data_IF_971269310830
#
_entry.id   IF_971269310830
#
_cell.length_a   1.000
_cell.length_b   1.000
_cell.length_c   1.000
_cell.angle_alpha   90.00
_cell.angle_beta   90.00
_cell.angle_gamma   90.00
#
_symmetry.space_group_name_H-M   'P 1'
#
loop_
_entity.id
_entity.type
_entity.pdbx_description
1 polymer ?
#
# COMPACT_ATOMS: atom_id res chain seq x y z
N UNK A 1 9.13 6.59 8.50
CA UNK A 1 9.31 4.84 8.84
C UNK A 1 10.60 4.99 9.33
N UNK A 2 10.66 3.36 9.94
CA UNK A 2 11.80 3.49 10.70
C UNK A 2 11.54 3.30 12.17
N UNK A 3 10.22 3.90 12.47
CA UNK A 3 9.91 4.40 14.14
C UNK A 3 10.55 5.99 13.86
N UNK A 4 10.64 6.17 12.77
CA UNK A 4 10.53 8.09 12.73
C UNK A 4 9.23 8.61 12.99
N UNK A 5 9.42 10.11 13.93
CA UNK A 5 8.29 10.64 13.58
C UNK A 5 7.64 11.49 12.34
N UNK A 6 7.12 11.15 11.59
CA UNK A 6 6.65 11.71 10.16
C UNK A 6 5.08 12.01 10.30
N UNK A 7 4.69 13.37 9.73
CA UNK A 7 3.31 13.21 9.53
C UNK A 7 2.78 13.09 8.48
N UNK A 8 3.36 13.08 6.87
CA UNK A 8 3.06 12.73 5.95
C UNK A 8 3.84 11.97 4.94
N UNK A 9 3.56 11.04 3.78
CA UNK A 9 4.75 10.90 2.98
C UNK A 9 3.72 11.28 1.13
N UNK A 10 4.78 11.21 0.35
CA UNK A 10 5.12 11.18 -1.07
C UNK A 10 5.20 9.96 -1.57
N UNK A 11 4.30 9.03 -2.34
CA UNK A 11 5.18 8.32 -3.30
C UNK A 11 4.59 8.46 -4.63
N UNK A 12 5.99 7.90 -5.43
CA UNK A 12 5.66 8.24 -7.05
C UNK A 12 6.30 6.82 -7.21
N UNK A 13 5.30 5.88 -7.94
CA UNK A 13 5.66 5.04 -8.87
C UNK A 13 5.64 5.18 -10.55
N UNK A 14 6.80 4.99 -11.00
CA UNK A 14 7.47 5.11 -11.46
C UNK A 14 8.39 4.21 -12.66
N UNK A 15 8.34 4.57 -13.91
CA UNK A 15 9.52 3.74 -14.74
C UNK A 15 10.40 4.86 -15.16
N UNK A 16 11.48 4.64 -16.26
CA UNK A 16 12.02 5.32 -17.25
C UNK A 16 10.67 5.23 -18.58
N UNK A 17 11.03 6.16 -18.77
CA UNK A 17 9.67 6.35 -20.06
C UNK A 17 10.10 5.54 -21.66
N UNK A 18 11.72 5.26 -21.82
CA UNK A 18 12.42 4.90 -22.69
C UNK A 18 13.30 3.62 -21.60
N UNK A 19 12.93 2.17 -22.02
CA UNK A 19 13.31 1.33 -21.03
C UNK A 19 15.01 1.21 -21.35
N UNK A 20 15.48 1.28 -22.75
CA UNK A 20 16.86 1.41 -22.90
C UNK A 20 17.90 2.44 -22.50
N UNK A 21 17.01 3.61 -21.93
CA UNK A 21 17.46 4.57 -20.99
C UNK A 21 17.54 4.51 -19.49
N UNK A 22 17.00 3.11 -19.36
CA UNK A 22 16.98 3.07 -17.44
C UNK A 22 18.20 3.28 -17.16
N UNK A 23 19.44 2.83 -16.98
CA UNK A 23 20.25 3.25 -16.73
C UNK A 23 20.67 4.93 -16.48
N UNK A 24 21.09 5.36 -17.61
CA UNK A 24 20.91 6.71 -17.32
C UNK A 24 19.68 7.29 -16.71
N UNK A 25 18.66 7.11 -16.99
CA UNK A 25 17.70 7.70 -16.02
C UNK A 25 17.62 7.39 -14.60
N UNK A 26 18.16 6.01 -13.74
CA UNK A 26 18.37 5.63 -12.61
C UNK A 26 19.52 6.28 -12.07
N UNK A 27 20.87 6.93 -12.95
CA UNK A 27 21.61 7.81 -12.32
C UNK A 27 21.48 8.99 -12.16
N UNK A 28 20.54 10.02 -13.06
CA UNK A 28 20.26 11.37 -12.83
C UNK A 28 18.91 11.05 -11.49
N UNK A 29 18.22 9.86 -11.75
CA UNK A 29 17.42 9.89 -10.19
C UNK A 29 17.99 10.12 -9.04
N UNK A 30 18.94 9.11 -9.14
CA UNK A 30 19.80 8.93 -7.77
C UNK A 30 20.84 10.11 -7.30
N UNK A 31 21.83 10.38 -8.35
CA UNK A 31 22.71 11.40 -8.19
C UNK A 31 21.88 13.24 -8.22
N UNK A 32 20.93 12.79 -9.04
CA UNK A 32 20.65 14.63 -9.47
C UNK A 32 19.14 14.89 -8.63
N UNK A 33 18.26 13.98 -9.17
CA UNK A 33 16.65 14.05 -8.89
C UNK A 33 16.51 14.19 -7.36
N UNK A 34 16.57 13.09 -7.06
CA UNK A 34 16.24 12.76 -5.70
C UNK A 34 17.43 13.60 -4.17
N UNK A 35 18.20 13.57 -4.67
CA UNK A 35 19.07 14.44 -3.94
C UNK A 35 18.03 16.24 -3.64
N UNK A 36 18.13 16.93 -4.71
CA UNK A 36 17.53 18.18 -5.10
C UNK A 36 15.99 18.26 -4.29
N UNK A 37 15.24 16.58 -4.65
CA UNK A 37 14.01 16.98 -3.71
C UNK A 37 14.40 17.00 -2.48
N UNK A 38 15.30 16.68 -1.64
CA UNK A 38 15.50 16.47 -0.48
C UNK A 38 15.93 17.35 0.10
N UNK A 39 17.13 17.66 -0.89
CA UNK A 39 17.54 19.26 -0.52
C UNK A 39 16.90 20.60 -0.46
N UNK A 40 15.66 20.33 -0.84
CA UNK A 40 14.35 21.37 -0.71
C UNK A 40 13.88 21.41 0.25
N UNK A 41 13.76 20.68 1.46
CA UNK A 41 13.28 20.58 3.02
C UNK A 41 12.34 20.42 3.46
N UNK A 42 10.66 20.20 2.08
CA UNK A 42 9.82 19.72 2.58
C UNK A 42 9.46 18.56 2.90
N UNK A 43 10.50 17.68 1.65
CA UNK A 43 10.33 16.04 2.04
C UNK A 43 12.18 15.84 2.68
N UNK A 44 12.63 15.85 3.78
CA UNK A 44 14.17 15.85 3.82
C UNK A 44 14.78 14.29 3.88
N UNK A 45 13.42 13.16 4.02
CA UNK A 45 13.90 12.04 3.90
C UNK A 45 13.10 11.23 2.80
N UNK A 46 13.97 10.67 2.40
CA UNK A 46 13.60 9.34 1.39
C UNK A 46 14.19 8.31 1.02
N UNK A 47 13.61 7.24 0.50
CA UNK A 47 13.83 6.11 -0.32
C UNK A 47 13.52 5.77 -1.33
N UNK A 48 14.44 4.92 -2.17
CA UNK A 48 13.92 4.64 -3.44
C UNK A 48 14.13 2.95 -3.67
N UNK A 49 12.57 1.97 -4.01
CA UNK A 49 12.96 0.46 -3.56
C UNK A 49 12.63 0.24 -5.15
N UNK A 50 13.58 -0.64 -5.86
CA UNK A 50 12.67 -1.36 -6.53
C UNK A 50 11.56 -2.62 -6.58
N UNK A 51 10.72 -2.61 -7.42
CA UNK A 51 9.45 -3.73 -7.34
C UNK A 51 10.33 -5.21 -7.99
N UNK A 52 9.76 -6.36 -6.73
CA UNK A 52 10.55 -7.44 -6.84
C UNK A 52 9.00 -8.37 -7.66
N UNK A 53 9.30 -9.84 -7.67
CA UNK A 53 7.97 -10.56 -8.06
C UNK A 53 7.04 -10.03 -9.02
N UNK A 54 6.35 -10.85 -9.69
CA UNK A 54 5.44 -10.38 -10.24
C UNK A 54 3.99 -9.81 -10.31
N UNK A 55 4.08 -9.02 -9.32
CA UNK A 55 2.82 -7.97 -9.24
C UNK A 55 2.67 -6.73 -10.14
N UNK A 56 1.21 -6.53 -10.54
CA UNK A 56 1.01 -5.29 -11.15
C UNK A 56 0.77 -3.97 -10.15
N UNK A 57 1.34 -3.13 -10.49
CA UNK A 57 1.37 -2.02 -10.48
C UNK A 57 0.45 -0.89 -10.97
N UNK A 58 0.12 0.01 -10.55
CA UNK A 58 -0.54 1.31 -11.18
C UNK A 58 0.68 1.61 -12.49
N UNK A 59 0.48 1.98 -13.91
CA UNK A 59 1.66 1.86 -14.81
C UNK A 59 2.53 0.58 -14.70
N UNK A 60 2.13 -0.03 -14.55
CA UNK A 60 3.15 -1.47 -13.97
C UNK A 60 4.88 -0.68 -13.55
N UNK A 61 4.87 0.32 -12.85
CA UNK A 61 5.78 0.60 -12.34
C UNK A 61 6.56 -0.24 -11.51
N UNK A 62 7.87 -0.09 -11.88
CA UNK A 62 9.33 -0.90 -11.69
C UNK A 62 9.84 -0.25 -10.40
N UNK A 63 9.56 1.03 -10.08
CA UNK A 63 10.23 1.89 -9.41
C UNK A 63 9.02 2.30 -7.95
N UNK A 64 9.62 2.26 -6.67
CA UNK A 64 8.70 3.23 -5.86
C UNK A 64 9.62 4.26 -5.10
N UNK A 65 9.26 5.67 -4.93
CA UNK A 65 9.86 6.45 -4.87
C UNK A 65 9.16 6.78 -3.73
N UNK A 66 9.85 7.08 -2.26
CA UNK A 66 9.04 7.51 -1.16
C UNK A 66 9.56 8.53 -0.68
N UNK A 67 8.83 9.40 -0.16
CA UNK A 67 9.46 10.68 0.69
C UNK A 67 9.13 10.97 2.04
N UNK A 68 9.08 11.56 2.97
CA UNK A 68 8.78 11.58 4.69
C UNK A 68 8.92 12.97 5.07
N UNK A 69 7.57 14.13 5.13
CA UNK A 69 7.60 14.96 5.85
C UNK A 69 7.18 14.92 7.56
N UNK A 70 7.86 16.31 8.47
CA UNK A 70 7.03 16.30 9.54
C UNK A 70 6.45 17.53 9.28
N UNK A 71 5.74 18.21 8.24
CA UNK A 71 5.00 19.01 8.35
C UNK A 71 3.46 18.68 8.17
N UNK A 72 3.22 19.39 9.56
CA UNK A 72 1.63 19.49 9.94
C UNK A 72 0.74 18.98 8.78
N UNK A 73 1.10 19.64 7.55
CA UNK A 73 -0.06 19.75 5.96
C UNK A 73 1.05 19.31 5.34
N UNK A 74 1.11 18.05 5.45
CA UNK A 74 1.72 17.48 3.84
C UNK A 74 1.44 17.51 2.54
N UNK A 75 0.34 17.98 2.15
CA UNK A 75 -0.38 18.88 0.85
C UNK A 75 0.61 20.24 0.81
N UNK A 76 0.04 21.07 2.00
CA UNK A 76 1.16 22.52 1.83
C UNK A 76 2.90 22.13 1.35
N UNK A 77 3.34 21.22 2.04
CA UNK A 77 4.45 20.65 2.15
C UNK A 77 4.66 20.56 0.68
N UNK A 78 3.78 19.56 -0.11
CA UNK A 78 4.16 19.61 -1.10
C UNK A 78 3.75 20.36 -2.60
N UNK A 79 3.10 20.78 -2.35
CA UNK A 79 2.52 22.28 -3.21
C UNK A 79 4.07 23.20 -3.03
N UNK A 80 4.62 23.61 -1.54
CA UNK A 80 5.47 24.46 -1.37
C UNK A 80 6.75 23.72 -2.17
N UNK A 81 6.80 22.35 -2.03
CA UNK A 81 8.03 21.55 -2.96
C UNK A 81 8.24 21.77 -4.39
N UNK A 82 6.73 21.54 -4.72
CA UNK A 82 6.81 21.63 -6.16
C UNK A 82 7.08 23.15 -7.18
N UNK A 83 6.93 24.43 -6.08
CA UNK A 83 6.76 25.61 -6.63
C UNK A 83 8.40 25.23 -6.08
N UNK A 84 9.37 25.04 -5.83
CA UNK A 84 10.68 25.50 -4.71
C UNK A 84 11.57 24.33 -6.04
N UNK A 85 11.03 23.36 -6.80
CA UNK A 85 11.45 22.69 -7.85
C UNK A 85 11.46 22.89 -9.00
N UNK A 86 10.02 24.07 -9.40
CA UNK A 86 10.17 24.28 -11.17
C UNK A 86 10.94 25.62 -10.70
N UNK A 87 11.41 26.33 -10.03
CA UNK A 87 12.40 27.58 -9.81
C UNK A 87 13.64 26.82 -10.14
N UNK A 88 13.97 25.19 -9.88
CA UNK A 88 15.66 25.18 -10.06
C UNK A 88 15.78 25.50 -11.88
N UNK A 89 17.41 25.76 -12.06
CA UNK A 89 17.83 25.71 -13.19
C UNK A 89 17.29 24.13 -13.97
N UNK A 90 16.94 24.76 -15.27
CA UNK A 90 16.36 23.85 -16.36
C UNK A 90 17.12 22.40 -16.36
N UNK A 91 18.19 22.70 -16.48
CA UNK A 91 19.80 21.35 -16.70
C UNK A 91 19.28 20.48 -15.30
N UNK A 92 19.25 20.92 -13.81
CA UNK A 92 19.23 20.31 -12.54
C UNK A 92 17.11 19.39 -13.33
N UNK A 93 16.63 19.56 -14.23
CA UNK A 93 15.30 18.88 -14.42
C UNK A 93 14.88 18.45 -16.07
N UNK A 94 16.46 18.61 -16.46
CA UNK A 94 16.23 18.38 -17.87
C UNK A 94 15.74 16.78 -18.24
N UNK A 95 15.77 15.91 -17.28
CA UNK A 95 15.55 14.14 -17.49
C UNK A 95 14.24 14.39 -16.75
N UNK A 96 13.31 15.16 -16.47
CA UNK A 96 11.71 14.81 -15.63
C UNK A 96 11.10 14.64 -16.96
N UNK A 97 10.92 14.56 -18.01
CA UNK A 97 10.35 14.46 -18.97
C UNK A 97 10.90 12.63 -19.54
N UNK A 98 11.84 12.08 -19.34
CA UNK A 98 12.25 11.14 -19.30
C UNK A 98 11.57 10.04 -18.09
N UNK A 99 10.17 10.37 -17.23
CA UNK A 99 9.98 9.76 -16.25
C UNK A 99 8.60 9.25 -16.94
N UNK A 100 7.93 8.10 -17.18
CA UNK A 100 6.48 7.44 -17.19
C UNK A 100 6.19 7.62 -15.28
N UNK A 101 5.03 8.25 -15.24
CA UNK A 101 4.55 8.34 -13.84
C UNK A 101 3.24 7.69 -13.79
N UNK A 102 3.50 6.13 -12.98
CA UNK A 102 2.18 5.41 -13.08
C UNK A 102 1.38 5.95 -11.68
N UNK A 103 2.01 6.22 -10.97
CA UNK A 103 1.06 7.16 -9.42
C UNK A 103 2.06 8.06 -9.06
N UNK A 104 0.91 9.30 -8.61
CA UNK A 104 1.72 10.51 -7.52
C UNK A 104 1.01 10.07 -6.63
N UNK A 105 1.02 10.25 -5.48
CA UNK A 105 0.05 10.48 -4.18
C UNK A 105 0.56 11.40 -2.75
N UNK A 106 -0.32 12.57 -2.80
CA UNK A 106 0.53 13.09 -1.22
C UNK A 106 -0.56 12.30 -0.32
N UNK A 107 -0.16 11.70 1.02
CA UNK A 107 -0.43 11.27 2.21
C UNK A 107 -0.08 11.79 3.27
N UNK A 108 -0.86 12.14 4.18
CA UNK A 108 -1.22 12.15 5.19
C UNK A 108 -1.46 10.91 6.56
N UNK A 109 -0.33 10.95 7.47
CA UNK A 109 -0.82 9.57 8.44
C UNK A 109 -2.01 9.79 9.35
N UNK A 110 -2.27 8.66 8.54
CA UNK A 110 -3.50 8.20 10.15
C UNK A 110 -3.39 6.67 11.18
N UNK A 111 -2.40 6.20 10.77
CA UNK A 111 -2.64 5.14 11.81
C UNK A 111 -0.99 4.45 11.95
N UNK A 112 -0.46 4.35 12.84
CA UNK A 112 0.77 3.63 12.58
C UNK A 112 0.55 2.20 13.54
N UNK A 113 1.42 1.60 13.72
CA UNK A 113 1.17 -0.02 14.20
C UNK A 113 2.44 -0.45 14.48
N UNK A 114 3.03 -1.70 15.39
CA UNK A 114 4.59 -2.40 15.28
C UNK A 114 5.64 -1.42 16.25
N UNK A 115 6.53 -1.92 15.71
CA UNK A 115 8.24 -1.51 16.72
C UNK A 115 8.87 -1.10 15.39
N UNK A 116 8.74 -0.31 14.82
CA UNK A 116 10.20 0.12 14.21
C UNK A 116 11.02 0.82 14.28
N UNK A 117 11.20 1.23 15.76
CA UNK A 117 12.33 1.93 15.90
C UNK A 117 13.93 1.32 15.88
N UNK A 118 14.70 2.16 15.60
CA UNK A 118 15.76 1.94 15.27
C UNK A 118 15.86 0.83 14.57
N UNK A 119 15.09 0.36 13.23
CA UNK A 119 15.25 -1.10 12.80
C UNK A 119 14.78 -0.43 11.11
N UNK A 120 15.96 -1.13 10.51
CA UNK A 120 15.99 -0.76 8.61
C UNK A 120 15.32 -1.52 7.73
N UNK A 121 14.35 -0.83 7.11
CA UNK A 121 13.35 -1.90 6.34
C UNK A 121 14.53 -2.13 5.22
N UNK A 122 14.38 -3.36 4.51
CA UNK A 122 15.45 -3.75 3.84
C UNK A 122 13.99 -4.03 2.29
N UNK A 123 12.60 -4.40 2.90
CA UNK A 123 11.95 -4.04 1.92
C UNK A 123 10.51 -3.82 2.49
N UNK A 124 9.79 -3.18 1.38
CA UNK A 124 8.22 -2.74 2.23
C UNK A 124 7.29 -3.21 0.89
N UNK A 125 6.25 -3.87 1.86
CA UNK A 125 4.87 -3.75 1.08
C UNK A 125 4.01 -2.60 0.94
N UNK A 126 4.22 -2.12 -0.52
CA UNK A 126 2.96 -1.07 -0.42
C UNK A 126 1.38 -1.21 -1.24
N UNK A 127 0.47 -0.75 -0.36
CA UNK A 127 -0.77 -1.40 -0.51
C UNK A 127 -1.52 -0.27 -0.65
N UNK A 128 -2.10 -0.30 -1.88
CA UNK A 128 -2.94 1.26 -2.62
C UNK A 128 -4.42 0.89 -2.79
N UNK A 129 -5.29 1.70 -1.85
CA UNK A 129 -6.81 0.83 -1.75
C UNK A 129 -7.61 2.15 -1.71
N UNK A 130 -8.76 1.77 -1.95
CA UNK A 130 -10.05 2.49 -2.59
C UNK A 130 -11.50 2.04 -1.88
N UNK A 131 -11.88 2.63 -1.27
CA UNK A 131 -13.41 2.54 -0.44
C UNK A 131 -14.39 2.41 -1.73
N UNK A 132 -15.15 1.66 -2.42
CA UNK A 132 -15.81 1.33 -3.07
C UNK A 132 -17.06 1.99 -2.83
N UNK A 133 -17.75 1.92 -1.74
CA UNK A 133 -18.96 2.63 -1.08
C UNK A 133 -18.56 3.05 -0.18
N UNK A 134 -18.58 4.58 -0.15
CA UNK A 134 -18.12 5.75 0.27
C UNK A 134 -18.79 5.79 1.75
N UNK A 135 -20.34 5.49 2.18
CA UNK A 135 -20.91 5.22 3.36
C UNK A 135 -20.01 4.26 4.20
N UNK A 136 -19.64 3.19 3.76
CA UNK A 136 -18.95 1.97 4.27
C UNK A 136 -17.13 2.18 4.68
N UNK A 137 -16.68 3.77 4.57
CA UNK A 137 -15.15 4.05 4.32
C UNK A 137 -15.00 4.27 5.83
N UNK A 138 -15.54 4.83 7.02
CA UNK A 138 -15.62 3.98 8.57
C UNK A 138 -15.61 3.13 8.55
N UNK A 139 -16.35 2.29 8.24
CA UNK A 139 -16.19 0.70 8.86
C UNK A 139 -15.23 0.20 8.04
N UNK A 140 -14.75 0.05 6.57
CA UNK A 140 -13.53 -0.42 6.49
C UNK A 140 -12.08 0.44 7.02
N UNK A 141 -12.10 1.83 7.35
CA UNK A 141 -11.31 1.95 8.32
C UNK A 141 -10.95 1.27 9.66
N UNK A 142 -12.03 1.45 10.43
CA UNK A 142 -12.03 0.25 11.52
C UNK A 142 -11.70 -0.81 11.46
N UNK A 143 -12.03 -1.52 10.20
CA UNK A 143 -11.46 -3.15 10.13
C UNK A 143 -9.93 -2.93 10.24
N UNK A 144 -9.57 -1.73 9.09
CA UNK A 144 -8.40 -2.00 8.71
C UNK A 144 -7.26 -1.90 9.65
N UNK A 145 -7.73 -0.88 10.94
CA UNK A 145 -6.60 -0.63 12.18
C UNK A 145 -6.71 -1.65 12.86
N UNK A 146 -8.24 -2.21 13.53
CA UNK A 146 -8.28 -3.19 14.32
C UNK A 146 -7.92 -4.47 13.66
N UNK A 147 -8.39 -4.83 12.77
CA UNK A 147 -8.07 -6.36 12.18
C UNK A 147 -7.34 -6.89 11.28
N UNK A 148 -6.95 -6.33 10.05
CA UNK A 148 -6.11 -5.97 8.94
C UNK A 148 -4.85 -5.80 9.46
N UNK A 149 -4.05 -5.09 9.61
CA UNK A 149 -2.95 -4.40 10.24
C UNK A 149 -2.24 -5.30 11.01
N UNK A 150 -3.01 -5.79 12.31
CA UNK A 150 -2.38 -6.55 13.37
C UNK A 150 -2.83 -8.01 12.66
N UNK A 151 -3.11 -8.69 11.83
CA UNK A 151 -3.31 -9.90 11.44
C UNK A 151 -1.83 -9.82 10.18
N UNK A 152 -2.03 -8.78 9.23
CA UNK A 152 -0.47 -8.80 8.59
C UNK A 152 0.81 -8.88 9.50
N UNK A 153 1.27 -7.74 11.07
CA UNK A 153 2.27 -7.52 11.51
C UNK A 153 2.11 -9.34 12.63
N UNK A 154 0.54 -10.00 12.67
CA UNK A 154 1.21 -11.25 13.21
C UNK A 154 1.57 -12.38 12.50
N UNK A 155 2.15 -11.96 11.30
CA UNK A 155 3.01 -12.73 10.54
C UNK A 155 4.48 -12.54 10.98
N UNK A 156 4.94 -11.81 11.67
CA UNK A 156 6.76 -11.59 11.81
C UNK A 156 7.15 -11.22 10.73
N UNK A 157 6.19 -11.13 9.96
CA UNK A 157 7.10 -11.02 8.54
C UNK A 157 7.32 -9.67 8.24
N UNK A 158 6.54 -8.81 8.84
CA UNK A 158 6.44 -6.86 8.74
C UNK A 158 6.18 -7.00 10.34
N UNK A 159 7.29 -5.98 10.88
CA UNK A 159 7.96 -5.29 11.76
C UNK A 159 7.13 -4.06 12.40
N UNK A 160 6.59 -3.14 10.68
CA UNK A 160 5.64 -2.03 11.48
C UNK A 160 4.73 -2.05 10.52
N UNK A 161 3.87 -0.84 10.60
CA UNK A 161 2.43 -0.62 9.35
C UNK A 161 2.02 0.65 9.64
N UNK A 162 2.08 1.52 8.46
CA UNK A 162 1.79 2.49 8.85
C UNK A 162 0.40 2.98 7.71
N UNK A 163 -0.08 3.38 7.79
CA UNK A 163 -1.54 4.15 7.25
C UNK A 163 -1.74 5.23 6.92
N UNK A 164 -1.94 5.25 5.67
CA UNK A 164 -2.24 6.95 5.29
C UNK A 164 -3.14 7.12 4.77
N UNK A 165 -3.97 8.64 4.59
CA UNK A 165 -4.87 8.97 3.88
C UNK A 165 -4.64 10.10 2.65
N UNK A 166 -4.96 9.56 1.60
CA UNK A 166 -4.80 11.05 0.48
C UNK A 166 -5.32 12.24 0.70
N UNK A 167 -4.28 13.50 0.94
CA UNK A 167 -4.94 14.92 1.14
C UNK A 167 -5.39 15.35 -0.28
N UNK A 168 -5.26 14.78 -1.08
CA UNK A 168 -6.24 15.12 -2.34
C UNK A 168 -6.51 13.61 -2.94
N UNK A 169 -7.46 13.37 -3.40
CA UNK A 169 -7.28 12.30 -4.77
C UNK A 169 -6.55 12.27 -5.50
N UNK A 170 -5.83 11.28 -5.92
CA UNK A 170 -4.70 10.97 -6.55
C UNK A 170 -5.54 11.40 -8.32
N UNK A 171 -4.36 11.39 -9.16
CA UNK A 171 -5.13 11.20 -10.90
C UNK A 171 -5.59 9.64 -11.06
N UNK A 172 -4.94 8.75 -10.09
CA UNK A 172 -5.95 7.62 -9.86
C UNK A 172 -6.75 7.33 -8.89
N UNK A 173 -7.60 8.12 -8.43
CA UNK A 173 -8.75 8.45 -7.20
C UNK A 173 -8.10 7.00 -5.95
N UNK A 174 -6.56 7.38 -5.97
CA UNK A 174 -6.24 6.39 -4.74
C UNK A 174 -6.80 7.15 -3.17
N UNK A 175 -7.84 6.56 -2.65
CA UNK A 175 -7.82 6.87 -1.40
C UNK A 175 -7.06 6.88 0.03
N UNK A 176 -6.61 5.64 -0.16
CA UNK A 176 -5.67 4.72 1.13
C UNK A 176 -4.19 4.54 1.04
N UNK A 177 -2.87 4.53 1.42
CA UNK A 177 -1.97 3.85 1.64
C UNK A 177 -1.87 3.47 2.89
N UNK A 178 -1.24 1.94 2.72
CA UNK A 178 -1.00 1.29 3.39
C UNK A 178 0.72 0.82 3.19
N UNK A 179 1.65 1.46 4.16
CA UNK A 179 2.96 0.62 4.08
C UNK A 179 3.34 0.10 5.37
N UNK A 180 3.74 -1.80 4.71
CA UNK A 180 4.48 -2.35 5.79
C UNK A 180 5.77 -2.69 5.46
N UNK A 181 6.63 -2.60 6.48
CA UNK A 181 8.26 -2.85 6.53
C UNK A 181 8.56 -4.03 6.98
N UNK A 182 9.67 -4.57 6.50
CA UNK A 182 10.35 -5.98 6.79
C UNK A 182 11.89 -5.74 6.53
N UNK A 183 12.57 -6.77 7.90
CA UNK A 183 13.71 -7.03 7.65
C UNK A 183 14.48 -7.70 6.52
N UNK A 184 13.57 -8.85 6.52
CA UNK A 184 13.64 -9.94 5.50
C UNK A 184 13.98 -9.71 3.77
N UNK A 185 15.48 -10.28 3.72
CA UNK A 185 16.38 -9.91 2.53
C UNK A 185 15.39 -10.34 1.47
N UNK A 186 14.39 -11.49 0.87
CA UNK A 186 13.48 -11.51 0.54
C UNK A 186 11.92 -10.63 0.73
N UNK A 187 11.47 -9.49 0.04
CA UNK A 187 10.68 -9.14 0.78
C UNK A 187 9.25 -10.00 -0.04
N UNK A 188 9.67 -10.38 -1.10
CA UNK A 188 8.04 -11.51 -1.64
C UNK A 188 8.37 -12.98 -1.11
N UNK A 189 9.26 -13.30 -0.24
CA UNK A 189 9.07 -14.47 1.15
C UNK A 189 8.01 -13.55 1.87
N UNK A 190 8.68 -12.68 2.65
CA UNK A 190 8.04 -11.57 3.52
C UNK A 190 6.28 -11.59 3.30
N UNK A 191 5.61 -11.46 1.76
CA UNK A 191 4.46 -11.58 1.27
C UNK A 191 3.49 -12.98 1.50
N UNK A 192 4.58 -13.96 1.07
CA UNK A 192 4.09 -15.56 0.94
C UNK A 192 3.85 -15.52 2.44
N UNK A 193 4.25 -14.95 3.51
CA UNK A 193 4.10 -15.40 4.99
C UNK A 193 2.54 -14.84 5.40
N UNK A 194 2.32 -13.75 4.91
CA UNK A 194 0.99 -13.35 4.93
C UNK A 194 0.04 -14.44 3.85
N UNK A 195 0.10 -14.19 3.42
CA UNK A 195 -0.67 -15.30 2.70
C UNK A 195 -0.98 -16.35 3.15
N UNK A 196 0.24 -16.88 3.52
CA UNK A 196 -0.12 -18.21 4.48
C UNK A 196 -1.55 -18.67 5.86
N UNK A 197 -1.38 -17.63 6.68
CA UNK A 197 -2.07 -17.13 7.75
C UNK A 197 -3.76 -16.89 7.16
N UNK A 198 -3.69 -15.96 5.55
CA UNK A 198 -4.97 -15.41 4.85
C UNK A 198 -5.49 -17.09 4.74
N UNK A 199 -4.74 -17.98 4.37
CA UNK A 199 -5.11 -19.37 3.82
C UNK A 199 -6.05 -20.31 5.42
N UNK A 200 -4.99 -20.24 6.01
CA UNK A 200 -5.83 -20.65 7.08
C UNK A 200 -6.71 -20.32 7.95
N UNK A 201 -7.28 -19.14 7.78
CA UNK A 201 -8.46 -18.58 8.42
C UNK A 201 -9.48 -18.52 7.05
N UNK A 202 -9.67 -18.68 5.59
CA UNK A 202 -10.31 -19.26 4.96
C UNK A 202 -10.70 -20.75 5.12
N UNK A 203 -9.70 -21.26 5.64
CA UNK A 203 -10.13 -22.52 6.00
C UNK A 203 -10.78 -22.89 6.93
N UNK A 204 -10.81 -21.81 8.31
CA UNK A 204 -11.27 -21.95 9.32
C UNK A 204 -12.59 -21.18 9.41
N UNK A 205 -12.90 -19.99 8.46
CA UNK A 205 -14.31 -19.48 8.33
C UNK A 205 -15.53 -19.60 6.92
N UNK A 206 -15.34 -21.24 6.55
CA UNK A 206 -16.19 -21.72 5.92
C UNK A 206 -17.46 -21.49 6.11
N UNK A 207 -18.26 -20.33 6.82
CA UNK A 207 -19.63 -20.15 7.14
C UNK A 207 -19.96 -18.43 6.59
N UNK A 208 -18.86 -17.48 6.31
CA UNK A 208 -18.92 -16.32 5.67
C UNK A 208 -18.05 -15.65 4.50
N UNK A 209 -18.22 -16.07 3.09
CA UNK A 209 -17.57 -15.54 2.26
C UNK A 209 -18.14 -14.23 1.70
N UNK A 210 -17.74 -13.21 1.70
CA UNK A 210 -18.16 -11.88 0.96
C UNK A 210 -17.76 -12.81 -1.20
N UNK A 211 -18.74 -12.99 -1.73
CA UNK A 211 -18.13 -13.35 -2.89
C UNK A 211 -17.68 -12.85 -3.91
N UNK A 212 -16.67 -12.78 -3.77
CA UNK A 212 -15.77 -12.12 -5.19
C UNK A 212 -16.51 -12.88 -6.42
N UNK A 213 -16.99 -12.32 -7.45
CA UNK A 213 -17.59 -12.97 -8.64
C UNK A 213 -16.54 -13.54 -9.14
N UNK A 214 -17.14 -15.13 -9.14
CA UNK A 214 -16.12 -16.40 -10.18
C UNK A 214 -17.02 -15.44 -11.87
N UNK A 215 -16.40 -15.23 -12.69
CA UNK A 215 -17.50 -15.44 -13.66
C UNK A 215 -17.90 -16.94 -14.14
N UNK A 216 -18.88 -17.23 -14.26
CA UNK A 216 -19.57 -18.44 -14.53
C UNK A 216 -19.28 -18.41 -16.64
N UNK A 217 -18.53 -19.32 -16.84
CA UNK A 217 -19.27 -19.82 -18.48
C UNK A 217 -19.47 -20.98 -17.66
N UNK A 218 -20.90 -21.44 -18.83
CA UNK A 218 -21.85 -22.21 -18.45
C UNK A 218 -21.82 -23.53 -18.94
N UNK A 219 -21.73 -24.49 -18.08
CA UNK A 219 -22.38 -25.86 -18.72
C UNK A 219 -22.78 -26.86 -17.49
N UNK A 220 -23.72 -27.47 -17.03
CA UNK A 220 -24.58 -28.42 -16.83
C UNK A 220 -23.98 -29.19 -14.89
N UNK A 221 -24.86 -29.06 -14.34
CA UNK A 221 -25.02 -30.64 -13.87
C UNK A 221 -26.27 -30.07 -12.57
N UNK A 222 -27.23 -31.52 -12.86
CA UNK A 222 -28.69 -31.30 -12.24
C UNK A 222 -28.70 -30.99 -10.59
N UNK A 223 -29.47 -30.42 -10.08
CA UNK A 223 -30.32 -30.15 -9.10
C UNK A 223 -30.24 -31.03 -7.92
N UNK A 224 -29.58 -32.01 -7.39
CA UNK A 224 -30.33 -32.56 -5.86
C UNK A 224 -30.86 -31.88 -4.71
N UNK A 225 -31.80 -31.45 -4.23
CA UNK A 225 -32.30 -30.92 -3.28
C UNK A 225 -31.85 -31.86 -1.97
N UNK A 226 -31.01 -30.94 -1.13
CA UNK A 226 -30.98 -30.73 0.69
C UNK A 226 -32.21 -30.32 1.48
N UNK A 227 -32.91 -31.06 2.00
CA UNK A 227 -34.13 -30.73 2.91
C UNK A 227 -33.24 -30.09 3.87
N UNK A 228 -33.91 -29.28 4.28
CA UNK A 228 -33.19 -28.78 6.04
C UNK A 228 -33.97 -29.70 7.06
N UNK A 229 -33.06 -30.22 8.17
CA UNK A 229 -33.73 -30.88 9.34
C UNK A 229 -34.66 -30.04 10.10
N UNK A 230 -35.39 -30.38 10.39
CA UNK A 230 -36.20 -29.55 11.52
C UNK A 230 -35.74 -29.60 12.74
N UNK A 231 -35.92 -29.04 14.00
CA UNK A 231 -35.53 -29.55 14.98
C UNK A 231 -36.96 -29.82 15.95
N UNK A 232 -36.53 -30.90 17.09
CA UNK A 232 -37.74 -31.14 17.75
C UNK A 232 -36.94 -30.93 18.79
N UNK A 233 -38.07 -30.53 20.01
CA UNK A 233 -38.30 -30.67 21.39
C UNK A 233 -39.89 -31.22 21.27
N UNK A 234 -40.22 -32.00 22.22
CA UNK A 234 -41.29 -31.46 23.08
C UNK A 234 -40.86 -32.20 24.85
N UNK A 235 -41.34 -30.98 25.72
CA UNK A 235 -42.51 -31.54 26.71
C UNK A 235 -42.28 -32.98 27.87
N UNK A 236 -42.02 -31.91 28.86
CA UNK A 236 -42.14 -32.53 30.28
C UNK A 236 -43.27 -34.32 30.29
N UNK A 237 -43.16 -34.89 31.41
CA UNK A 237 -44.03 -35.52 32.60
C UNK A 237 -43.08 -35.77 34.07
N UNK A 238 -43.86 -35.79 35.06
CA UNK A 238 -43.68 -35.79 36.58
C UNK A 238 -43.14 -38.08 36.83
N UNK A 239 -42.42 -38.17 37.70
CA UNK A 239 -42.73 -39.13 38.05
C UNK A 239 -41.54 -39.60 39.09
#
# INVERSE_FOLDING_TARGET
MEGRHHTGVTIGLLNPQDPTQEAAWNRWYNEIHLPDMLGLGQFPIGARYQRVGDYKTPGDARYLVLTETIKADPQAAYDAQLAAYRALPASRRENRSATQIGHIGVYKMATAVGNGRGRKAKGILNALSNCKDKAKEKELSTWYDEHHMPEILSSRAYYAGTRYTATKLTASGTQFLAIYETEMDDPVAAYQEVGKIRSRRRHARSSWTCRTSRHSSASGCRRRACRPKAASSPLCTTG
#
